data_IF_594742910198
#
_entry.id   IF_594742910198
#
_cell.length_a   1.000
_cell.length_b   1.000
_cell.length_c   1.000
_cell.angle_alpha   90.00
_cell.angle_beta   90.00
_cell.angle_gamma   90.00
#
_symmetry.space_group_name_H-M   'P 1'
#
loop_
_entity.id
_entity.type
_entity.pdbx_description
1 polymer ?
#
# COMPACT_ATOMS: atom_id res chain seq x y z
N UNK A 1 3.34 -25.14 8.09
CA UNK A 1 3.55 -24.66 6.71
C UNK A 1 2.07 -23.35 5.50
N UNK A 2 0.89 -23.09 6.54
CA UNK A 2 0.29 -22.42 6.04
C UNK A 2 0.69 -20.79 6.14
N UNK A 3 0.96 -19.81 6.70
CA UNK A 3 2.06 -19.02 6.76
C UNK A 3 2.71 -18.83 5.73
N UNK A 4 3.50 -19.60 5.10
CA UNK A 4 4.04 -19.54 3.77
C UNK A 4 3.78 -19.76 2.29
N UNK A 5 2.20 -20.11 2.52
CA UNK A 5 1.76 -20.24 1.17
C UNK A 5 1.17 -18.77 1.33
N UNK A 6 0.61 -18.43 2.48
CA UNK A 6 0.24 -17.34 2.12
C UNK A 6 1.08 -16.26 1.94
N UNK A 7 2.15 -16.08 2.53
CA UNK A 7 3.53 -15.43 1.49
C UNK A 7 4.37 -15.49 0.11
N UNK A 8 4.06 -16.66 -0.12
CA UNK A 8 4.34 -16.94 -1.64
C UNK A 8 2.74 -16.24 -2.08
N UNK A 9 1.87 -16.88 -1.81
CA UNK A 9 0.56 -16.11 -2.89
C UNK A 9 0.68 -14.38 -2.90
N UNK A 10 0.39 -13.75 -1.64
CA UNK A 10 0.72 -12.36 -1.39
C UNK A 10 1.45 -11.74 -2.09
N UNK A 11 3.21 -12.10 -2.19
CA UNK A 11 4.32 -11.79 -3.09
C UNK A 11 4.02 -11.77 -4.06
N UNK A 12 3.22 -12.96 -4.78
CA UNK A 12 3.06 -13.52 -6.50
C UNK A 12 1.95 -12.42 -6.65
N UNK A 13 0.95 -12.67 -5.89
CA UNK A 13 -0.19 -11.33 -6.70
C UNK A 13 0.24 -9.76 -6.16
N UNK A 14 1.07 -9.64 -5.28
CA UNK A 14 1.21 -8.30 -5.67
C UNK A 14 2.43 -7.67 -6.91
N UNK A 15 3.35 -8.84 -7.29
CA UNK A 15 4.64 -8.87 -8.25
C UNK A 15 3.44 -8.81 -9.54
N UNK A 16 1.82 -9.69 -9.94
CA UNK A 16 1.41 -9.80 -11.20
C UNK A 16 0.20 -8.79 -11.16
N UNK A 17 -0.92 -8.69 -9.92
CA UNK A 17 -1.83 -7.71 -10.13
C UNK A 17 -1.39 -6.16 -9.82
N UNK A 18 -0.05 -6.18 -9.34
CA UNK A 18 0.14 -4.75 -8.80
C UNK A 18 0.00 -3.36 -9.56
N UNK A 19 0.18 -3.68 -10.96
CA UNK A 19 -0.20 -2.66 -11.78
C UNK A 19 -1.49 -2.30 -12.05
N UNK A 20 -2.54 -3.05 -12.25
CA UNK A 20 -3.86 -3.46 -11.85
C UNK A 20 -4.39 -2.99 -10.70
N UNK A 21 -4.22 -3.33 -9.98
CA UNK A 21 -4.51 -2.53 -8.16
C UNK A 21 -4.50 -1.37 -8.07
N UNK A 22 -3.35 -0.53 -8.36
CA UNK A 22 -3.15 0.65 -8.45
C UNK A 22 -3.85 1.29 -9.74
N UNK A 23 -4.33 1.12 -11.13
CA UNK A 23 -4.97 1.76 -12.14
C UNK A 23 -6.38 1.40 -11.51
N UNK A 24 -7.06 0.04 -10.75
CA UNK A 24 -8.31 0.18 -10.73
C UNK A 24 -8.48 -0.34 -9.28
N UNK A 25 -8.05 0.31 -8.56
CA UNK A 25 -8.42 -0.07 -6.84
C UNK A 25 -9.65 -1.10 -6.48
N UNK A 26 -10.65 -0.16 -6.58
CA UNK A 26 -12.13 -0.58 -6.48
C UNK A 26 -12.12 -2.20 -6.47
N UNK A 27 -12.52 -2.81 -7.77
CA UNK A 27 -12.87 -4.30 -7.94
C UNK A 27 -11.99 -5.16 -7.01
N UNK A 28 -10.62 -4.78 -6.83
CA UNK A 28 -10.06 -5.53 -5.88
C UNK A 28 -10.39 -5.62 -4.38
N UNK A 29 -10.46 -3.94 -3.68
CA UNK A 29 -11.37 -4.10 -2.55
C UNK A 29 -12.80 -4.65 -2.43
N UNK A 30 -13.54 -4.84 -3.47
CA UNK A 30 -15.20 -4.94 -3.11
C UNK A 30 -14.31 -6.65 -3.42
N UNK A 31 -13.75 -7.70 -4.10
CA UNK A 31 -13.63 -8.42 -3.99
C UNK A 31 -12.96 -9.14 -2.94
N UNK A 32 -12.06 -8.53 -2.09
CA UNK A 32 -11.58 -8.33 -0.87
C UNK A 32 -12.52 -8.73 0.32
N UNK A 33 -13.44 -7.71 -0.34
CA UNK A 33 -14.48 -7.67 1.33
C UNK A 33 -15.87 -8.78 0.86
N UNK A 34 -16.00 -9.21 -0.10
CA UNK A 34 -17.04 -10.53 -0.93
C UNK A 34 -16.22 -11.38 -0.46
N UNK A 35 -15.35 -11.51 -0.34
CA UNK A 35 -14.11 -12.91 -0.27
C UNK A 35 -13.91 -13.27 1.43
N UNK A 36 -13.66 -12.54 2.03
CA UNK A 36 -13.58 -12.01 3.83
C UNK A 36 -15.31 -12.28 4.17
N UNK A 37 -16.24 -11.74 3.47
CA UNK A 37 -17.59 -12.02 3.82
C UNK A 37 -18.29 -13.25 3.65
N UNK A 38 -17.86 -14.02 2.60
CA UNK A 38 -18.09 -15.35 1.79
C UNK A 38 -17.54 -16.42 2.83
N UNK A 39 -16.03 -16.41 3.31
CA UNK A 39 -15.21 -17.13 3.94
C UNK A 39 -15.91 -17.36 5.77
N UNK A 40 -16.10 -16.29 6.18
CA UNK A 40 -16.61 -16.25 7.47
C UNK A 40 -17.90 -16.57 7.51
N UNK A 41 -19.21 -16.48 6.13
CA UNK A 41 -20.21 -17.48 5.98
C UNK A 41 -20.30 -19.05 5.88
N UNK A 42 -19.32 -19.36 5.50
CA UNK A 42 -18.76 -20.81 4.83
C UNK A 42 -18.36 -21.14 6.39
N UNK A 43 -17.12 -20.43 7.25
CA UNK A 43 -17.01 -21.07 8.31
C UNK A 43 -18.04 -21.26 9.31
N UNK A 44 -19.33 -20.39 9.73
CA UNK A 44 -20.58 -20.16 10.31
C UNK A 44 -21.37 -21.53 9.91
N UNK A 45 -21.38 -21.50 8.62
CA UNK A 45 -22.52 -22.61 8.14
C UNK A 45 -22.05 -24.28 8.17
N UNK A 46 -20.77 -24.25 9.04
CA UNK A 46 -20.44 -25.86 8.83
C UNK A 46 -20.95 -26.73 8.04
N UNK A 47 -21.45 -26.58 6.43
CA UNK A 47 -21.42 -27.36 5.49
C UNK A 47 -20.36 -28.65 5.83
N UNK A 48 -20.66 -30.10 5.70
CA UNK A 48 -20.14 -30.86 6.33
C UNK A 48 -18.98 -31.69 5.21
N UNK A 49 -19.42 -31.55 3.97
CA UNK A 49 -18.43 -32.15 3.11
C UNK A 49 -17.81 -30.92 1.85
N UNK A 50 -17.70 -29.74 2.57
CA UNK A 50 -16.28 -29.21 1.86
C UNK A 50 -15.44 -29.65 1.21
N UNK A 51 -14.56 -29.77 0.17
CA UNK A 51 -13.40 -30.69 -0.63
C UNK A 51 -11.87 -29.99 0.37
N UNK A 52 -11.66 -31.25 0.83
CA UNK A 52 -10.24 -30.76 1.71
C UNK A 52 -9.34 -29.46 1.04
N UNK A 53 -9.02 -29.57 0.09
CA UNK A 53 -8.75 -28.49 -0.48
C UNK A 53 -8.83 -26.84 -0.02
N UNK A 54 -10.62 -27.10 -0.25
CA UNK A 54 -11.21 -25.40 -0.25
C UNK A 54 -11.11 -25.37 1.60
N UNK A 55 -11.18 -26.21 2.33
CA UNK A 55 -11.27 -26.20 3.79
C UNK A 55 -9.63 -25.64 4.20
N UNK A 56 -8.61 -26.59 3.96
CA UNK A 56 -7.22 -26.25 4.23
C UNK A 56 -6.35 -24.95 3.38
N UNK A 57 -6.95 -24.71 2.31
CA UNK A 57 -6.31 -23.82 1.58
C UNK A 57 -6.97 -22.75 1.29
N UNK A 58 -8.30 -22.96 1.38
CA UNK A 58 -9.06 -21.06 1.12
C UNK A 58 -10.07 -21.04 2.47
N UNK A 59 -10.51 -21.53 3.26
CA UNK A 59 -11.47 -21.78 4.58
C UNK A 59 -9.86 -21.09 5.56
N UNK A 60 -9.08 -21.56 5.58
CA UNK A 60 -8.19 -22.06 6.70
C UNK A 60 -7.33 -20.54 6.88
N UNK A 61 -7.48 -19.71 5.32
CA UNK A 61 -6.21 -19.12 5.20
C UNK A 61 -6.58 -17.46 5.34
N UNK A 62 -7.76 -17.71 5.49
CA UNK A 62 -8.85 -16.34 6.03
C UNK A 62 -9.36 -16.68 6.97
N UNK A 63 -10.19 -17.22 7.71
CA UNK A 63 -10.20 -17.43 9.34
C UNK A 63 -8.91 -17.46 10.46
N UNK A 64 -7.87 -17.91 9.89
CA UNK A 64 -6.63 -18.03 11.03
C UNK A 64 -5.69 -16.80 10.10
N UNK A 65 -6.05 -16.14 8.96
CA UNK A 65 -5.71 -14.33 9.05
C UNK A 65 -4.46 -14.28 8.54
N UNK A 66 -4.12 -15.72 8.34
CA UNK A 66 -2.92 -15.78 7.68
C UNK A 66 -2.46 -15.34 6.28
N UNK A 67 -3.23 -14.91 5.94
CA UNK A 67 -3.10 -14.12 4.52
C UNK A 67 -3.21 -12.65 4.29
N UNK A 68 -4.08 -12.40 5.59
CA UNK A 68 -3.91 -10.72 5.91
C UNK A 68 -2.82 -10.44 6.38
N UNK A 69 -2.46 -11.09 7.09
CA UNK A 69 -0.84 -11.36 8.23
C UNK A 69 0.56 -11.35 6.79
N UNK A 70 0.30 -12.22 5.74
CA UNK A 70 1.28 -12.11 4.57
C UNK A 70 1.38 -10.57 3.68
N UNK A 71 -0.15 -10.43 3.25
CA UNK A 71 0.00 -9.11 3.02
C UNK A 71 0.58 -7.94 3.59
N UNK A 72 0.33 -8.07 5.19
CA UNK A 72 0.68 -6.84 5.72
C UNK A 72 2.38 -7.37 5.68
N UNK A 73 2.95 -8.44 5.64
CA UNK A 73 4.24 -8.41 5.56
C UNK A 73 4.88 -8.07 4.12
N UNK A 74 4.46 -7.84 2.83
CA UNK A 74 4.64 -7.81 2.00
C UNK A 74 4.65 -5.99 1.42
N UNK A 75 3.65 -5.50 2.55
CA UNK A 75 3.34 -3.83 2.72
C UNK A 75 4.51 -3.21 3.80
N UNK A 76 5.12 -4.14 4.71
CA UNK A 76 5.81 -3.33 5.12
C UNK A 76 7.50 -3.53 4.59
N UNK A 77 7.54 -5.18 4.01
CA UNK A 77 8.62 -5.41 2.98
C UNK A 77 9.19 -4.12 2.34
N UNK A 78 8.44 -3.94 1.57
CA UNK A 78 8.21 -2.94 0.49
C UNK A 78 8.88 -1.34 0.68
N UNK A 79 8.68 -1.23 2.18
CA UNK A 79 9.51 -0.08 2.34
C UNK A 79 11.50 -0.27 3.41
N UNK A 80 11.48 -1.46 3.82
CA UNK A 80 12.65 -2.05 4.16
C UNK A 80 13.68 -1.88 3.12
N UNK A 81 13.45 -2.86 2.07
CA UNK A 81 14.39 -3.34 1.01
C UNK A 81 15.12 -2.12 0.50
N UNK A 82 16.40 -2.64 -0.08
CA UNK A 82 17.15 -1.36 -0.79
C UNK A 82 16.25 -0.50 -1.28
N UNK A 83 17.12 0.70 -1.61
CA UNK A 83 16.89 2.01 -2.92
C UNK A 83 17.39 1.56 -3.85
N UNK A 84 16.20 1.64 -5.18
CA UNK A 84 16.95 1.20 -6.63
C UNK A 84 16.97 -0.60 -6.66
N UNK A 85 16.31 -0.89 -5.68
CA UNK A 85 15.90 -2.52 -5.78
C UNK A 85 14.60 -2.86 -6.99
N UNK A 86 14.89 -3.99 -8.01
CA UNK A 86 13.36 -3.96 -8.51
C UNK A 86 12.09 -4.48 -8.31
N UNK A 87 12.46 -4.61 -6.90
CA UNK A 87 11.04 -5.34 -6.17
C UNK A 87 10.72 -4.04 -5.14
N UNK A 88 11.49 -3.12 -5.08
CA UNK A 88 11.76 -1.70 -4.46
C UNK A 88 11.00 -1.30 -5.38
N UNK A 89 11.19 -0.51 -6.90
CA UNK A 89 10.44 -0.33 -7.76
C UNK A 89 9.36 -0.58 -8.13
N UNK A 90 8.80 -2.10 -7.79
CA UNK A 90 7.86 -2.65 -8.31
C UNK A 90 6.75 -2.48 -7.20
N UNK A 91 7.16 -2.71 -6.03
CA UNK A 91 6.25 -2.69 -4.30
C UNK A 91 6.07 -0.96 -4.19
N UNK A 92 6.48 -0.36 -4.15
CA UNK A 92 6.82 1.11 -3.24
C UNK A 92 5.30 2.07 -4.26
N UNK A 93 5.26 1.62 -5.38
CA UNK A 93 3.86 2.58 -5.96
C UNK A 93 2.67 2.03 -5.35
N UNK A 94 2.25 0.95 -5.22
CA UNK A 94 0.95 -0.19 -5.04
C UNK A 94 1.23 -0.34 -3.46
N UNK A 95 1.88 0.93 -2.74
CA UNK A 95 1.78 0.19 -1.22
C UNK A 95 0.60 0.59 -0.57
N UNK A 96 0.18 1.74 -1.52
CA UNK A 96 -1.18 2.59 -0.35
C UNK A 96 -2.22 1.57 -0.67
N UNK A 97 -2.35 1.68 -2.21
CA UNK A 97 -3.57 0.58 -2.46
C UNK A 97 -3.53 -0.72 -1.62
N UNK A 98 -2.18 -1.49 -1.52
CA UNK A 98 -1.97 -2.59 -1.21
C UNK A 98 -2.60 -2.70 0.32
N UNK A 99 -1.74 -1.68 1.05
CA UNK A 99 -2.63 -1.60 2.79
C UNK A 99 -3.75 -1.85 3.02
N UNK A 100 -4.13 -0.47 1.85
CA UNK A 100 -6.03 -0.39 2.27
C UNK A 100 -6.40 -2.14 1.70
N UNK A 101 -6.21 -2.62 0.60
CA UNK A 101 -6.65 -3.87 0.25
C UNK A 101 -6.31 -5.15 1.43
N UNK A 102 -5.44 -4.85 2.26
CA UNK A 102 -5.02 -5.86 3.45
C UNK A 102 -5.86 -5.10 4.74
N UNK A 103 -6.09 -4.27 4.60
CA UNK A 103 -6.99 -3.82 6.10
C UNK A 103 -8.31 -3.88 5.77
N UNK A 104 -8.88 -4.63 4.61
CA UNK A 104 -10.43 -5.08 4.26
C UNK A 104 -9.91 -6.23 4.62
N UNK A 105 -9.18 -7.38 4.47
CA UNK A 105 -8.93 -8.56 4.53
C UNK A 105 -8.79 -9.05 6.29
N UNK A 106 -8.17 -8.18 6.74
CA UNK A 106 -7.69 -7.74 8.36
C UNK A 106 -9.06 -7.82 9.42
N UNK A 107 -9.95 -6.64 8.68
CA UNK A 107 -11.79 -6.47 9.20
C UNK A 107 -12.19 -7.66 9.14
N UNK A 108 -12.04 -8.28 7.70
CA UNK A 108 -13.20 -9.39 7.48
C UNK A 108 -12.51 -10.25 8.36
N UNK A 109 -11.86 -10.70 8.86
CA UNK A 109 -11.16 -11.92 9.63
C UNK A 109 -11.69 -11.59 10.76
N UNK A 110 -11.22 -10.35 11.35
CA UNK A 110 -11.54 -10.05 12.84
C UNK A 110 -13.03 -9.78 12.78
N UNK A 111 -13.68 -9.47 12.03
CA UNK A 111 -15.62 -9.74 11.98
C UNK A 111 -15.53 -10.94 12.27
N UNK A 112 -15.43 -11.76 11.34
CA UNK A 112 -15.65 -13.23 11.04
C UNK A 112 -15.02 -14.07 12.56
N UNK A 113 -14.50 -13.74 13.24
CA UNK A 113 -13.27 -14.49 14.25
C UNK A 113 -14.37 -13.63 15.65
N UNK A 114 -14.21 -12.56 15.58
CA UNK A 114 -15.56 -11.58 16.70
C UNK A 114 -16.83 -12.27 16.50
N UNK A 115 -17.27 -12.75 15.69
CA UNK A 115 -18.81 -12.69 15.92
C UNK A 115 -19.46 -14.27 16.44
N UNK A 116 -18.13 -15.09 16.01
CA UNK A 116 -17.78 -16.62 16.27
C UNK A 116 -17.31 -16.99 17.23
N UNK A 117 -16.54 -16.07 18.39
CA UNK A 117 -15.89 -16.13 19.39
C UNK A 117 -15.79 -15.26 20.91
N UNK A 118 -15.99 -13.51 20.45
CA UNK A 118 -16.56 -13.12 21.27
C UNK A 118 -17.25 -14.01 22.35
N UNK A 119 -18.37 -14.56 22.34
CA UNK A 119 -19.30 -14.80 23.61
C UNK A 119 -18.14 -15.54 24.44
N UNK A 120 -17.32 -17.02 23.76
CA UNK A 120 -16.74 -17.70 24.73
C UNK A 120 -14.96 -16.76 25.25
N UNK A 121 -14.60 -15.73 24.33
CA UNK A 121 -13.93 -14.33 25.08
C UNK A 121 -14.56 -14.04 26.37
N UNK A 122 -15.60 -13.51 26.34
CA UNK A 122 -16.31 -12.69 27.67
C UNK A 122 -16.51 -13.89 28.89
N UNK A 123 -17.05 -15.18 28.38
CA UNK A 123 -17.11 -16.27 29.01
C UNK A 123 -15.95 -16.82 30.12
N UNK A 124 -14.73 -17.14 29.14
CA UNK A 124 -13.30 -17.75 29.94
C UNK A 124 -12.57 -16.49 30.35
N UNK A 125 -13.08 -15.28 30.32
CA UNK A 125 -11.81 -14.11 30.69
C UNK A 125 -10.80 -13.76 30.10
N UNK A 126 -10.19 -14.29 28.93
CA UNK A 126 -9.23 -14.34 27.91
C UNK A 126 -9.36 -12.39 27.76
N UNK A 127 -8.67 -11.76 28.14
CA UNK A 127 -9.03 -10.57 28.47
C UNK A 127 -7.46 -9.68 27.94
N UNK A 128 -6.38 -10.83 27.52
CA UNK A 128 -5.32 -10.37 26.97
C UNK A 128 -5.42 -10.49 25.75
N UNK A 129 -5.98 -12.15 24.97
CA UNK A 129 -6.01 -11.83 23.66
C UNK A 129 -7.69 -10.93 23.49
N UNK A 130 -8.48 -10.81 23.94
CA UNK A 130 -9.53 -9.46 23.78
C UNK A 130 -8.80 -7.93 23.47
N UNK A 131 -7.91 -7.46 24.65
CA UNK A 131 -6.96 -6.49 24.95
C UNK A 131 -6.19 -6.39 23.50
N UNK A 132 -5.42 -7.49 23.18
CA UNK A 132 -4.22 -7.22 22.11
C UNK A 132 -5.08 -6.98 20.76
N UNK A 133 -6.28 -7.69 20.35
CA UNK A 133 -7.53 -7.63 19.44
C UNK A 133 -7.80 -6.32 19.84
N UNK A 134 -8.29 -5.67 20.27
CA UNK A 134 -8.97 -3.99 20.63
C UNK A 134 -7.53 -3.10 20.52
N UNK A 135 -6.50 -3.18 20.76
CA UNK A 135 -5.51 -2.31 20.42
C UNK A 135 -5.01 -2.15 18.91
N UNK A 136 -4.95 -3.49 18.32
CA UNK A 136 -4.37 -3.57 16.86
C UNK A 136 -5.59 -2.87 16.20
N UNK A 137 -7.22 -3.21 16.36
CA UNK A 137 -7.86 -2.55 15.78
C UNK A 137 -8.18 -1.03 15.81
N UNK A 138 -7.98 -0.20 16.57
CA UNK A 138 -7.52 0.82 17.19
C UNK A 138 -6.65 1.82 16.47
N UNK A 139 -5.39 1.01 16.16
CA UNK A 139 -4.29 1.76 15.40
C UNK A 139 -5.03 1.43 13.89
N UNK A 140 -5.28 0.15 13.33
CA UNK A 140 -5.50 -0.17 11.80
C UNK A 140 -6.34 0.65 11.70
N UNK A 141 -7.43 1.30 11.67
CA UNK A 141 -8.41 1.82 11.46
C UNK A 141 -8.38 3.31 10.79
N UNK A 142 -7.80 4.18 11.93
CA UNK A 142 -6.86 5.74 11.65
C UNK A 142 -6.37 5.45 10.64
N UNK A 143 -4.82 4.54 10.66
CA UNK A 143 -4.03 4.33 9.57
C UNK A 143 -4.64 3.79 7.89
N UNK A 144 -5.68 3.35 8.01
CA UNK A 144 -6.03 2.76 6.96
C UNK A 144 -7.17 4.09 6.29
N UNK A 145 -8.18 4.65 6.91
CA UNK A 145 -8.50 5.84 6.60
C UNK A 145 -7.79 6.79 5.90
N UNK A 146 -7.11 7.04 6.86
CA UNK A 146 -5.42 8.03 6.58
C UNK A 146 -4.74 7.51 4.97
N UNK A 147 -4.68 6.67 4.53
CA UNK A 147 -4.22 5.81 3.22
C UNK A 147 -5.10 6.28 2.34
N UNK A 148 -6.29 6.72 2.47
CA UNK A 148 -6.95 7.24 1.19
C UNK A 148 -6.53 8.25 0.74
N UNK A 149 -5.84 7.93 -1.12
CA UNK A 149 -6.09 9.00 -1.38
C UNK A 149 -6.43 10.95 -1.81
N UNK A 150 -8.00 10.38 -1.27
CA UNK A 150 -8.90 11.76 -1.20
C UNK A 150 -8.62 12.26 0.22
N UNK A 151 -8.09 11.17 1.37
CA UNK A 151 -7.69 11.84 2.52
C UNK A 151 -6.82 12.15 2.63
N UNK A 152 -5.46 11.46 2.36
CA UNK A 152 -3.93 12.03 2.42
C UNK A 152 -4.12 13.55 1.81
N UNK A 153 -4.70 13.55 0.27
CA UNK A 153 -4.68 14.86 0.06
C UNK A 153 -5.08 16.39 0.98
N UNK A 154 -5.64 15.66 1.55
CA UNK A 154 -6.16 17.45 2.36
C UNK A 154 -5.46 17.55 3.82
N UNK A 155 -4.02 16.51 3.83
CA UNK A 155 -2.97 16.97 5.06
C UNK A 155 -2.21 17.58 5.11
N UNK A 156 -1.24 18.09 6.17
CA UNK A 156 -0.13 18.18 5.47
C UNK A 156 0.92 16.90 6.15
N UNK A 157 1.62 16.92 5.10
CA UNK A 157 2.51 15.69 4.94
C UNK A 157 3.77 15.67 6.12
N UNK A 158 3.58 16.45 7.18
CA UNK A 158 4.60 16.20 8.34
C UNK A 158 3.40 15.48 9.21
N UNK A 159 2.02 15.98 9.07
CA UNK A 159 1.20 15.34 10.27
C UNK A 159 0.64 14.00 9.82
N UNK A 160 0.56 13.80 8.31
CA UNK A 160 0.34 12.03 7.36
C UNK A 160 1.54 11.37 8.24
N UNK A 161 3.30 12.03 7.92
CA UNK A 161 4.23 11.00 7.95
C UNK A 161 4.42 11.11 9.67
N UNK A 162 3.62 11.69 10.76
CA UNK A 162 3.21 11.33 12.18
C UNK A 162 2.91 10.66 12.23
N UNK A 163 0.82 10.67 11.87
CA UNK A 163 0.29 9.40 11.63
C UNK A 163 0.97 7.72 11.37
N UNK A 164 1.43 8.06 10.19
CA UNK A 164 1.97 6.62 9.74
C UNK A 164 3.63 6.16 10.29
N UNK A 165 3.59 7.01 11.25
CA UNK A 165 4.69 6.16 12.11
C UNK A 165 3.82 5.54 13.57
N UNK A 166 2.66 5.46 13.51
CA UNK A 166 2.18 4.52 14.70
C UNK A 166 2.26 2.94 13.47
N UNK A 167 2.01 2.37 12.80
CA UNK A 167 1.69 1.74 11.89
C UNK A 167 3.63 0.89 11.94
N UNK A 168 4.32 0.92 12.58
CA UNK A 168 5.63 0.09 12.87
C UNK A 168 5.29 -0.38 14.26
N UNK A 169 4.41 0.05 15.33
CA UNK A 169 3.61 -0.56 16.43
C UNK A 169 2.68 -1.30 15.85
N UNK A 170 1.73 -1.10 14.48
CA UNK A 170 1.05 -2.31 14.66
C UNK A 170 1.49 -3.20 13.58
N UNK A 171 2.46 -3.05 13.48
CA UNK A 171 3.99 -4.00 12.61
C UNK A 171 4.31 -5.32 13.79
N UNK A 172 4.78 -4.37 15.11
CA UNK A 172 5.02 -5.31 16.08
C UNK A 172 3.99 -5.60 16.67
N UNK A 173 3.08 -5.42 17.18
CA UNK A 173 2.01 -6.41 17.37
C UNK A 173 1.42 -7.15 16.46
N UNK A 174 1.32 -7.26 15.23
CA UNK A 174 1.12 -8.34 14.91
C UNK A 174 1.48 -9.86 15.40
N UNK A 175 2.88 -10.03 14.86
CA UNK A 175 3.64 -11.45 15.64
C UNK A 175 3.29 -11.22 17.36
N UNK A 176 3.18 -10.72 18.02
CA UNK A 176 2.56 -10.66 19.47
C UNK A 176 1.09 -11.01 19.72
N UNK A 177 0.48 -10.50 18.95
CA UNK A 177 -0.77 -10.98 18.57
C UNK A 177 -0.62 -12.98 18.52
N UNK A 178 0.08 -13.09 17.09
CA UNK A 178 -0.47 -14.37 16.61
C UNK A 178 0.76 -15.62 17.53
N UNK A 179 1.35 -15.13 18.48
CA UNK A 179 2.14 -15.52 19.99
C UNK A 179 1.36 -15.49 20.62
N UNK A 180 0.41 -14.87 21.19
CA UNK A 180 -0.41 -14.85 22.33
C UNK A 180 -1.66 -15.58 21.98
N UNK A 181 -2.16 -16.25 20.93
CA UNK A 181 -2.94 -17.11 20.70
C UNK A 181 -2.19 -18.67 20.16
N UNK A 182 -1.24 -18.50 19.91
CA UNK A 182 -0.81 -19.71 19.63
C UNK A 182 0.26 -20.39 20.65
N UNK A 183 0.80 -19.74 21.75
CA UNK A 183 2.16 -20.24 22.80
C UNK A 183 1.73 -21.32 23.26
N UNK A 184 0.23 -20.89 24.12
CA UNK A 184 -0.03 -22.05 24.62
C UNK A 184 -0.79 -23.72 23.59
N UNK A 185 -0.56 -23.46 22.47
CA UNK A 185 -0.94 -24.74 21.66
C UNK A 185 0.57 -25.27 21.38
N UNK A 186 1.96 -24.21 20.82
CA UNK A 186 3.16 -24.47 20.68
C UNK A 186 3.39 -25.52 21.72
N UNK A 187 3.38 -25.12 22.84
CA UNK A 187 4.04 -25.20 24.50
C UNK A 187 3.24 -27.34 24.76
N UNK A 188 2.21 -27.57 23.94
CA UNK A 188 1.52 -28.58 24.42
C UNK A 188 2.15 -29.30 23.02
N UNK A 189 3.03 -29.15 22.50
CA UNK A 189 3.58 -30.49 21.59
C UNK A 189 3.44 -30.16 20.63
N UNK A 190 2.71 -29.50 19.99
CA UNK A 190 2.47 -28.74 18.19
C UNK A 190 3.49 -28.23 17.39
N UNK A 191 4.05 -29.31 17.21
CA UNK A 191 5.31 -28.81 16.21
C UNK A 191 4.96 -27.86 14.89
N UNK A 192 3.83 -28.37 14.31
CA UNK A 192 3.21 -27.20 13.13
C UNK A 192 3.15 -25.72 13.52
N UNK A 193 2.33 -25.87 14.58
CA UNK A 193 2.34 -24.48 15.18
C UNK A 193 3.86 -24.06 15.65
N UNK A 194 4.28 -24.27 16.14
CA UNK A 194 6.08 -23.76 16.72
C UNK A 194 6.67 -23.16 14.96
N UNK A 195 6.77 -24.64 14.35
CA UNK A 195 7.17 -24.05 12.53
C UNK A 195 6.66 -22.89 12.52
N UNK A 196 5.21 -22.70 12.33
CA UNK A 196 4.91 -21.75 11.74
C UNK A 196 5.11 -20.06 12.80
N UNK A 197 4.98 -20.49 14.00
CA UNK A 197 5.47 -18.97 14.46
C UNK A 197 6.88 -18.90 14.62
N UNK A 198 7.84 -20.19 14.63
CA UNK A 198 8.76 -19.38 13.71
C UNK A 198 9.00 -18.60 12.46
N UNK A 199 8.25 -18.94 11.56
CA UNK A 199 8.41 -18.25 10.10
C UNK A 199 7.51 -17.22 10.60
N UNK A 200 6.82 -16.54 11.40
CA UNK A 200 6.37 -15.27 11.89
C UNK A 200 7.51 -14.45 11.90
N UNK A 201 8.24 -15.07 13.03
CA UNK A 201 9.61 -14.46 13.93
C UNK A 201 10.07 -14.03 12.78
N UNK A 202 10.79 -14.79 11.96
CA UNK A 202 11.48 -14.99 10.86
C UNK A 202 11.44 -13.41 10.28
N UNK A 203 9.90 -13.64 9.73
CA UNK A 203 9.50 -12.42 8.70
C UNK A 203 9.39 -11.13 9.23
N UNK A 204 8.66 -10.85 10.66
CA UNK A 204 9.04 -9.71 11.36
C UNK A 204 10.18 -9.31 11.82
N UNK A 205 11.00 -9.87 13.05
CA UNK A 205 12.21 -9.91 13.69
C UNK A 205 13.21 -9.18 12.23
N UNK A 206 13.34 -9.89 11.01
CA UNK A 206 13.86 -9.88 10.15
C UNK A 206 13.91 -8.62 9.46
N UNK A 207 12.39 -7.97 9.53
CA UNK A 207 12.16 -6.99 9.36
C UNK A 207 12.81 -5.62 10.29
N UNK A 208 12.26 -5.89 11.26
CA UNK A 208 12.50 -4.95 12.46
C UNK A 208 14.11 -4.47 12.48
N UNK A 209 15.17 -5.44 12.49
CA UNK A 209 16.59 -5.58 11.77
C UNK A 209 17.07 -4.88 10.86
N UNK A 210 16.24 -4.95 9.69
CA UNK A 210 16.43 -4.81 8.44
C UNK A 210 16.03 -3.49 8.37
N UNK A 211 15.28 -2.81 9.35
CA UNK A 211 15.02 -1.29 9.37
C UNK A 211 15.66 -0.80 10.63
N UNK A 212 16.41 -1.15 11.67
CA UNK A 212 17.18 -0.82 12.51
C UNK A 212 18.10 -0.14 11.41
N UNK A 213 18.68 -1.36 10.50
CA UNK A 213 20.38 -1.33 9.73
C UNK A 213 20.10 -0.67 9.17
N UNK A 214 18.70 -0.34 7.74
CA UNK A 214 18.54 1.10 6.67
C UNK A 214 18.65 2.10 7.65
N UNK A 215 18.21 2.36 8.45
CA UNK A 215 18.07 3.93 9.29
C UNK A 215 19.69 4.14 10.06
N UNK A 216 20.04 3.56 10.32
CA UNK A 216 21.35 3.66 11.48
C UNK A 216 22.30 3.99 10.40
N UNK A 217 22.54 3.43 8.77
CA UNK A 217 23.30 3.63 7.49
C UNK A 217 22.84 5.28 7.39
N UNK A 218 21.69 5.36 7.00
CA UNK A 218 20.89 6.80 6.59
C UNK A 218 21.20 8.22 7.56
N UNK A 219 21.93 7.64 9.04
CA UNK A 219 22.16 8.50 9.81
C UNK A 219 23.51 9.06 10.40
N UNK A 220 24.29 7.59 9.93
CA UNK A 220 25.60 7.40 10.68
C UNK A 220 26.76 7.25 9.79
N UNK A 221 26.02 7.37 8.72
CA UNK A 221 27.10 6.64 7.49
C UNK A 221 28.66 5.91 7.93
N UNK A 222 28.11 4.71 8.67
CA UNK A 222 29.64 4.07 9.29
C UNK A 222 30.40 3.40 8.38
N UNK A 223 31.74 3.51 8.17
CA UNK A 223 32.87 3.18 7.58
C UNK A 223 32.92 1.87 7.87
N UNK A 224 32.77 1.11 8.86
CA UNK A 224 32.90 -0.51 8.73
C UNK A 224 31.11 -1.13 8.88
N UNK A 225 30.88 -0.99 7.63
CA UNK A 225 29.50 -1.79 7.18
C UNK A 225 29.14 -2.98 7.36
N UNK A 226 30.48 -3.96 7.56
CA UNK A 226 30.08 -5.21 7.83
C UNK A 226 30.22 -5.80 9.33
N UNK A 227 30.95 -4.86 10.44
CA UNK A 227 30.62 -5.35 11.62
C UNK A 227 29.10 -4.97 12.17
N UNK A 228 28.22 -4.10 11.47
CA UNK A 228 26.74 -3.33 11.42
C UNK A 228 26.48 -4.69 10.93
N UNK A 229 26.61 -5.10 9.90
CA UNK A 229 25.89 -6.62 9.29
C UNK A 229 26.37 -7.56 10.23
N UNK A 230 27.32 -7.84 10.91
CA UNK A 230 27.61 -9.13 11.46
C UNK A 230 26.75 -8.78 12.65
N UNK A 231 26.85 -7.76 13.78
CA UNK A 231 25.62 -7.72 14.85
C UNK A 231 24.72 -7.46 14.55
N UNK A 232 23.89 -6.93 13.26
CA UNK A 232 22.45 -7.25 12.95
C UNK A 232 21.97 -8.98 12.56
N UNK A 233 22.75 -9.35 11.83
CA UNK A 233 22.46 -10.92 12.29
C UNK A 233 22.45 -11.17 13.57
N UNK A 234 23.67 -11.25 14.38
CA UNK A 234 24.04 -11.85 15.99
C UNK A 234 22.31 -11.54 16.21
N UNK A 235 22.01 -10.43 16.76
CA UNK A 235 20.35 -10.13 17.35
C UNK A 235 19.14 -10.66 16.87
N UNK A 236 19.81 -10.75 15.72
CA UNK A 236 18.31 -11.42 14.72
C UNK A 236 18.49 -13.40 15.12
N UNK A 237 19.34 -13.74 15.32
CA UNK A 237 19.21 -14.72 15.79
C UNK A 237 19.55 -15.52 17.04
N UNK A 238 20.04 -14.79 17.71
CA UNK A 238 19.84 -14.60 19.38
C UNK A 238 18.18 -14.50 19.74
N UNK A 239 17.60 -13.22 19.31
CA UNK A 239 16.37 -13.35 19.45
C UNK A 239 15.18 -14.46 18.99
N UNK A 240 15.52 -15.28 17.77
CA UNK A 240 15.09 -16.50 17.23
C UNK A 240 15.28 -17.65 18.30
N UNK A 241 16.59 -18.02 18.81
CA UNK A 241 16.91 -19.04 19.73
C UNK A 241 16.19 -19.23 20.82
N UNK A 242 16.27 -17.45 22.28
CA UNK A 242 15.62 -16.91 22.84
C UNK A 242 13.94 -17.26 22.97
N UNK A 243 13.10 -16.80 21.45
CA UNK A 243 12.11 -17.55 21.81
C UNK A 243 11.95 -18.95 21.12
N UNK A 244 12.47 -19.74 20.23
CA UNK A 244 12.97 -21.10 20.30
C UNK A 244 12.57 -21.84 21.73
N UNK A 245 13.63 -21.41 22.65
CA UNK A 245 13.89 -21.85 23.79
C UNK A 245 12.99 -21.84 24.78
N UNK A 246 12.00 -21.05 24.49
CA UNK A 246 10.54 -20.17 25.53
C UNK A 246 9.78 -20.79 24.89
N UNK A 247 9.54 -21.09 23.90
CA UNK A 247 7.99 -22.02 23.30
C UNK A 247 8.16 -23.62 22.71
N UNK A 248 9.80 -23.87 23.16
CA UNK A 248 9.55 -25.13 23.25
C UNK A 248 8.52 -25.95 24.43
N UNK A 249 8.15 -27.45 23.72
CA UNK A 249 7.58 -27.94 24.44
C UNK A 249 8.38 -29.08 25.82
N UNK A 250 8.15 -28.12 27.33
CA UNK A 250 8.60 -28.61 28.34
C UNK A 250 8.01 -29.97 28.17
N UNK A 251 9.40 -31.57 28.20
CA UNK A 251 9.11 -32.65 28.51
C UNK A 251 8.96 -33.03 29.81
N UNK A 252 7.45 -33.38 29.87
CA UNK A 252 6.51 -33.39 31.33
C UNK A 252 6.87 -35.36 31.10
N UNK A 253 7.44 -35.35 32.02
CA UNK A 253 7.91 -37.40 32.22
C UNK A 253 6.37 -38.08 32.47
N UNK A 254 5.75 -37.98 32.11
CA UNK A 254 4.16 -37.94 32.10
C UNK A 254 4.71 -39.85 32.86
N UNK A 255 4.84 -40.39 33.92
CA UNK A 255 4.32 -41.53 33.70
C UNK A 255 3.30 -42.48 33.74
N UNK A 256 3.95 -43.77 32.72
CA UNK A 256 2.43 -44.25 32.06
C UNK A 256 1.59 -45.32 32.63
N UNK A 257 0.93 -44.46 33.35
CA UNK A 257 -0.35 -44.97 34.23
C UNK A 257 -1.27 -43.73 34.73
N UNK A 258 -2.38 -43.08 33.23
CA UNK A 258 -2.86 -42.45 33.57
C UNK A 258 -3.78 -41.89 32.15
N UNK A 259 -3.42 -42.68 31.02
CA UNK A 259 -3.77 -42.86 29.79
C UNK A 259 -5.41 -42.88 29.26
N UNK A 260 -6.07 -43.36 30.38
CA UNK A 260 -7.65 -43.76 30.39
C UNK A 260 -8.71 -43.12 31.02
N UNK A 261 -8.02 -41.21 31.40
CA UNK A 261 -8.89 -40.72 31.80
C UNK A 261 -9.15 -39.25 31.11
N UNK A 262 -9.07 -39.08 30.41
CA UNK A 262 -9.06 -37.94 29.23
C UNK A 262 -9.74 -37.98 27.74
N UNK A 263 -10.20 -38.83 27.55
CA UNK A 263 -10.97 -39.68 26.78
C UNK A 263 -12.71 -39.09 26.20
N UNK A 264 -13.36 -38.74 27.50
CA UNK A 264 -14.28 -39.08 27.93
C UNK A 264 -15.28 -37.32 28.53
N UNK A 265 -14.64 -36.38 27.89
CA UNK A 265 -15.73 -35.01 28.34
C UNK A 265 -15.26 -34.27 26.80
N UNK A 266 -15.63 -34.83 25.73
CA UNK A 266 -16.26 -34.39 24.44
C UNK A 266 -17.47 -35.23 23.59
N UNK A 267 -18.45 -35.63 24.10
CA UNK A 267 -19.43 -36.43 24.00
C UNK A 267 -20.40 -36.48 25.03
N UNK A 268 -22.03 -36.78 24.82
CA UNK A 268 -23.01 -36.42 25.26
C UNK A 268 -23.38 -35.23 26.49
N UNK A 269 -24.43 -34.60 25.90
CA UNK A 269 -25.18 -34.04 26.21
C UNK A 269 -26.54 -33.60 25.34
N UNK A 270 -27.39 -33.78 25.17
CA UNK A 270 -28.97 -33.35 25.63
C UNK A 270 -30.19 -34.87 25.87
N UNK A 271 -31.19 -34.47 26.42
CA UNK A 271 -31.76 -35.50 26.71
C UNK A 271 -33.19 -36.02 26.77
N UNK A 272 -33.79 -36.93 26.90
CA UNK A 272 -35.21 -37.14 27.22
C UNK A 272 -35.88 -37.48 26.20
N UNK A 273 -36.80 -38.48 26.09
CA UNK A 273 -37.28 -39.41 26.66
C UNK A 273 -37.77 -40.84 26.44
N UNK A 274 -37.70 -42.50 26.51
CA UNK A 274 -38.56 -42.88 26.29
C UNK A 274 -40.23 -43.23 25.81
N UNK A 275 -39.79 -44.30 24.55
CA UNK A 275 -41.01 -45.11 24.07
C UNK A 275 -40.33 -46.39 23.93
N UNK A 276 -40.69 -47.64 24.48
CA UNK A 276 -40.05 -48.85 24.06
C UNK A 276 -41.09 -49.73 23.18
N UNK A 277 -40.93 -50.73 22.18
CA UNK A 277 -41.28 -51.44 21.28
C UNK A 277 -40.64 -52.84 21.06
N UNK A 278 -40.40 -53.84 20.81
CA UNK A 278 -40.01 -55.28 20.64
C UNK A 278 -39.61 -55.44 19.65
N UNK A 279 -38.67 -55.95 18.77
CA UNK A 279 -38.40 -56.59 17.53
C UNK A 279 -39.63 -57.07 16.57
N UNK A 280 -39.60 -56.70 15.10
CA UNK A 280 -40.09 -57.85 14.08
C UNK A 280 -39.45 -57.71 12.78
N UNK A 281 -38.37 -58.85 12.50
CA UNK A 281 -38.00 -59.19 10.86
C UNK A 281 -38.38 -58.87 9.51
N UNK A 282 -37.54 -58.35 8.31
CA UNK A 282 -37.38 -58.50 7.29
C UNK A 282 -38.30 -58.14 6.07
N UNK A 283 -37.64 -58.11 4.78
CA UNK A 283 -38.64 -58.17 3.23
C UNK A 283 -38.60 -57.27 2.55
N UNK A 284 -37.68 -57.06 1.65
CA UNK A 284 -37.74 -56.84 0.14
C UNK A 284 -39.20 -56.00 -0.70
N UNK A 285 -38.47 -55.49 -2.01
CA UNK A 285 -39.14 -55.36 -2.96
C UNK A 285 -40.06 -54.62 -3.41
N UNK A 286 -39.76 -53.26 -4.29
CA UNK A 286 -40.32 -52.88 -5.24
C UNK A 286 -41.87 -52.05 -5.44
N UNK A 287 -42.02 -51.02 -6.15
CA UNK A 287 -41.78 -50.67 -7.09
C UNK A 287 -42.74 -49.49 -7.61
N UNK A 288 -42.60 -48.31 -8.86
CA UNK A 288 -43.86 -47.86 -9.44
C UNK A 288 -44.39 -46.83 -8.59
N UNK A 289 -45.02 -45.81 -10.18
CA UNK A 289 -44.56 -45.39 -10.86
C UNK A 289 -45.85 -44.05 -11.95
N UNK A 290 -44.79 -43.01 -12.13
CA UNK A 290 -45.08 -41.83 -13.23
C UNK A 290 -46.25 -40.60 -12.75
N UNK A 291 -46.66 -39.31 -13.43
CA UNK A 291 -47.36 -38.75 -13.35
C UNK A 291 -47.12 -37.33 -12.67
N UNK A 292 -46.99 -36.26 -12.69
CA UNK A 292 -46.71 -35.09 -13.81
C UNK A 292 -48.23 -34.93 -14.31
N UNK A 293 -48.10 -33.35 -14.85
CA UNK A 293 -49.05 -32.18 -14.91
C UNK A 293 -49.74 -31.58 -14.18
N UNK A 294 -50.54 -30.10 -14.36
CA UNK A 294 -50.25 -28.89 -15.13
C UNK A 294 -50.82 -27.83 -14.89
N UNK A 295 -50.28 -26.42 -14.52
CA UNK A 295 -51.18 -25.28 -15.07
C UNK A 295 -51.96 -24.23 -13.83
N UNK A 296 -52.32 -23.78 -13.55
CA UNK A 296 -52.37 -22.46 -14.16
C UNK A 296 -52.28 -20.78 -13.35
N UNK A 297 -51.66 -19.65 -13.59
CA UNK A 297 -51.90 -18.74 -14.25
C UNK A 297 -52.73 -17.64 -13.83
N UNK A 298 -52.79 -16.04 -14.19
CA UNK A 298 -53.03 -15.21 -13.65
C UNK A 298 -52.77 -14.12 -12.61
N UNK A 299 -51.57 -12.89 -13.50
CA UNK A 299 -51.74 -11.90 -14.27
C UNK A 299 -52.78 -11.09 -13.63
N UNK A 300 -51.89 -9.90 -13.87
CA UNK A 300 -52.42 -8.21 -14.33
C UNK A 300 -51.52 -7.20 -14.84
N UNK A 301 -51.41 -6.85 -15.69
CA UNK A 301 -50.81 -5.71 -16.61
C UNK A 301 -51.47 -4.03 -16.11
N UNK A 302 -50.60 -3.02 -16.24
CA UNK A 302 -50.91 -1.91 -16.94
C UNK A 302 -49.44 -0.72 -16.73
N UNK A 303 -49.01 0.23 -16.57
CA UNK A 303 -49.02 0.35 -18.87
C UNK A 303 -49.52 1.97 -18.54
N UNK A 304 -48.79 2.95 -19.12
CA UNK A 304 -47.65 3.07 -19.68
C UNK A 304 -46.61 4.11 -19.14
N UNK A 305 -45.91 4.74 -19.90
CA UNK A 305 -45.94 5.71 -21.10
C UNK A 305 -44.68 6.89 -21.22
N UNK A 306 -44.60 6.77 -23.05
CA UNK A 306 -43.41 7.61 -23.78
C UNK A 306 -43.56 8.81 -23.42
N UNK A 307 -42.30 9.65 -23.54
CA UNK A 307 -41.66 10.28 -24.84
C UNK A 307 -40.41 10.49 -24.97
N UNK A 308 -39.51 10.50 -26.10
CA UNK A 308 -38.53 11.60 -26.84
C UNK A 308 -38.47 12.76 -26.12
N UNK A 309 -36.73 13.79 -26.11
CA UNK A 309 -35.56 12.98 -26.93
C UNK A 309 -34.87 14.34 -27.32
N UNK A 310 -33.94 14.11 -27.84
CA UNK A 310 -33.20 15.22 -28.97
C UNK A 310 -32.44 16.72 -28.10
N UNK A 311 -30.68 16.55 -27.98
CA UNK A 311 -29.54 17.48 -28.52
C UNK A 311 -29.37 18.45 -28.21
N UNK A 312 -28.22 19.12 -28.82
CA UNK A 312 -27.76 20.64 -29.03
C UNK A 312 -27.60 22.09 -28.45
N UNK A 313 -26.02 21.99 -28.02
CA UNK A 313 -25.56 23.26 -28.37
C UNK A 313 -25.34 24.50 -27.65
N UNK A 314 -23.96 24.76 -27.08
CA UNK A 314 -23.91 26.45 -26.73
C UNK A 314 -24.52 27.62 -27.04
N UNK A 315 -24.83 29.01 -26.41
CA UNK A 315 -24.11 29.95 -27.02
C UNK A 315 -23.57 30.72 -25.39
N UNK A 316 -22.89 31.89 -26.19
CA UNK A 316 -22.41 32.80 -24.85
C UNK A 316 -23.18 34.16 -25.06
N UNK A 317 -23.13 34.76 -24.60
CA UNK A 317 -23.98 36.43 -24.88
C UNK A 317 -23.36 37.00 -23.63
N UNK A 318 -22.98 38.06 -23.75
CA UNK A 318 -22.38 39.29 -22.51
C UNK A 318 -23.09 40.59 -22.55
N UNK A 319 -22.97 41.18 -21.91
CA UNK A 319 -23.41 42.24 -21.38
C UNK A 319 -23.86 42.74 -19.74
N UNK A 320 -23.60 43.80 -19.15
CA UNK A 320 -22.86 45.39 -19.20
C UNK A 320 -22.55 45.69 -17.91
N UNK A 321 -22.14 47.05 -17.59
CA UNK A 321 -21.64 48.40 -17.89
C UNK A 321 -20.82 48.76 -16.59
N UNK A 322 -20.12 50.38 -16.93
CA UNK A 322 -20.48 51.34 -17.16
C UNK A 322 -18.94 52.16 -17.40
N UNK A 323 -19.00 52.98 -17.85
CA UNK A 323 -17.81 54.28 -17.77
C UNK A 323 -17.13 54.63 -16.82
N UNK A 324 -16.01 55.61 -16.83
CA UNK A 324 -15.74 56.89 -17.92
C UNK A 324 -14.39 57.43 -18.08
N UNK A 325 -13.27 57.72 -18.85
CA UNK A 325 -13.44 58.29 -19.78
C UNK A 325 -12.51 59.58 -19.33
N UNK A 326 -11.22 59.71 -19.36
CA UNK A 326 -10.45 61.22 -19.95
C UNK A 326 -9.45 61.01 -21.46
N UNK A 327 -9.33 61.64 -22.22
CA UNK A 327 -8.47 61.72 -23.66
C UNK A 327 -8.03 62.41 -24.23
N UNK A 328 -7.08 62.28 -24.98
CA UNK A 328 -5.99 62.98 -25.74
C UNK A 328 -5.35 64.11 -25.86
N UNK A 329 -4.85 65.04 -26.90
CA UNK A 329 -4.13 64.04 -28.09
C UNK A 329 -2.95 63.86 -28.49
N UNK A 330 -2.06 63.63 -29.29
CA UNK A 330 -1.14 63.73 -30.18
C UNK A 330 -1.19 64.65 -31.06
N UNK A 331 0.09 64.76 -31.67
CA UNK A 331 0.73 65.30 -32.96
C UNK A 331 1.95 65.34 -33.33
N UNK A 332 2.15 65.03 -34.67
CA UNK A 332 3.14 64.62 -35.62
C UNK A 332 4.16 65.45 -36.27
N UNK A 333 5.33 64.59 -36.53
CA UNK A 333 6.29 65.28 -38.17
C UNK A 333 6.52 66.30 -38.34
N UNK A 334 7.56 67.15 -38.76
CA UNK A 334 8.08 66.68 -40.09
C UNK A 334 10.00 66.65 -39.94
N UNK A 335 10.77 66.31 -41.18
CA UNK A 335 12.31 66.21 -41.24
C UNK A 335 12.18 66.01 -43.00
N UNK A 336 12.71 67.84 -43.69
CA UNK A 336 14.13 67.44 -43.69
C UNK A 336 14.96 68.58 -43.81
N UNK A 337 16.73 67.98 -43.84
CA UNK A 337 17.38 68.90 -44.71
C UNK A 337 18.39 68.54 -44.84
N UNK A 338 19.69 67.94 -45.57
CA UNK A 338 21.35 67.75 -45.56
C UNK A 338 21.73 68.35 -47.29
N UNK A 339 22.45 69.47 -47.08
CA UNK A 339 24.18 68.57 -46.74
C UNK A 339 25.13 69.40 -46.37
N UNK A 340 26.40 68.52 -46.03
CA UNK A 340 27.56 68.83 -46.09
C UNK A 340 28.52 67.85 -46.04
N UNK A 341 29.40 67.52 -46.98
CA UNK A 341 30.32 66.06 -46.89
C UNK A 341 32.12 66.83 -46.70
N UNK A 342 32.29 65.82 -45.48
CA UNK A 342 34.05 65.86 -45.23
C UNK A 342 34.25 64.73 -44.67
N UNK A 343 35.59 64.10 -45.29
CA UNK A 343 35.98 62.40 -45.60
C UNK A 343 36.93 62.14 -43.87
N UNK A 344 36.68 60.76 -43.42
CA UNK A 344 36.49 60.29 -42.15
C UNK A 344 38.11 60.28 -41.79
N UNK A 345 38.59 60.97 -40.45
CA UNK A 345 39.88 60.96 -39.57
C UNK A 345 39.28 59.20 -39.40
N UNK A 346 40.59 58.55 -38.67
CA UNK A 346 40.64 57.65 -38.29
C UNK A 346 40.45 57.21 -36.99
N UNK A 347 39.35 56.35 -36.79
CA UNK A 347 38.79 55.79 -35.16
C UNK A 347 39.53 54.83 -34.64
N UNK A 348 39.76 55.46 -33.33
CA UNK A 348 40.64 54.03 -32.67
C UNK A 348 39.85 52.67 -32.23
N UNK A 349 40.76 52.08 -32.22
CA UNK A 349 40.45 50.71 -32.09
C UNK A 349 40.17 50.21 -30.72
N UNK A 350 38.23 49.58 -30.93
CA UNK A 350 37.73 49.00 -29.89
C UNK A 350 38.45 48.24 -29.19
N UNK A 351 38.52 47.95 -27.90
CA UNK A 351 39.82 47.16 -26.96
C UNK A 351 38.37 46.12 -26.81
N UNK A 352 38.24 45.27 -26.87
CA UNK A 352 37.51 43.97 -26.69
C UNK A 352 37.61 44.02 -24.42
N UNK A 353 36.26 44.28 -23.94
CA UNK A 353 35.81 43.47 -22.54
C UNK A 353 36.82 42.27 -22.75
N UNK A 354 37.40 41.84 -21.40
CA UNK A 354 37.66 40.12 -20.88
C UNK A 354 36.14 39.60 -20.64
N UNK A 355 35.95 38.58 -21.74
CA UNK A 355 34.96 37.96 -21.50
C UNK A 355 34.40 37.47 -19.94
N UNK A 356 33.44 37.05 -19.54
CA UNK A 356 32.65 36.54 -17.44
C UNK A 356 33.50 35.45 -18.05
N UNK A 357 34.48 34.71 -16.96
CA UNK A 357 34.69 33.30 -16.52
C UNK A 357 33.21 32.44 -16.63
N UNK A 358 32.67 32.28 -17.78
CA UNK A 358 31.42 31.66 -17.77
C UNK A 358 32.18 29.97 -16.33
N UNK A 359 30.90 29.35 -15.59
CA UNK A 359 30.39 28.03 -15.41
C UNK A 359 29.89 26.89 -16.07
N UNK A 360 28.97 27.42 -17.04
CA UNK A 360 28.45 26.67 -17.80
C UNK A 360 28.10 27.00 -19.07
N UNK A 361 28.19 25.89 -19.93
CA UNK A 361 27.97 26.36 -21.40
C UNK A 361 26.31 26.91 -21.50
N UNK A 362 26.20 27.82 -22.82
CA UNK A 362 24.33 28.12 -22.98
C UNK A 362 23.95 27.20 -23.77
N UNK A 363 22.57 26.96 -23.38
CA UNK A 363 21.75 26.01 -23.78
C UNK A 363 21.05 24.84 -23.14
N UNK A 364 20.23 23.92 -23.95
CA UNK A 364 19.14 23.39 -23.53
C UNK A 364 19.95 22.26 -22.85
N UNK A 365 20.01 21.38 -21.36
CA UNK A 365 20.82 20.32 -21.70
C UNK A 365 19.78 19.26 -21.14
N UNK A 366 19.62 18.23 -21.15
CA UNK A 366 18.71 17.08 -20.92
C UNK A 366 19.26 16.06 -19.94
N UNK A 367 17.92 15.30 -18.92
CA UNK A 367 18.79 14.84 -18.23
C UNK A 367 17.39 13.58 -17.82
N UNK A 368 17.71 12.57 -17.19
CA UNK A 368 16.49 11.60 -16.69
C UNK A 368 16.89 11.36 -15.18
N UNK A 369 15.76 10.53 -13.91
CA UNK A 369 15.81 10.29 -13.34
C UNK A 369 14.53 9.87 -12.38
N UNK A 370 14.66 8.49 -12.73
CA UNK A 370 13.94 7.84 -11.48
C UNK A 370 12.88 8.21 -10.35
N UNK A 371 11.59 8.66 -10.52
CA UNK A 371 10.41 9.27 -9.81
C UNK A 371 10.20 8.06 -8.90
N UNK A 372 8.79 8.01 -8.96
CA UNK A 372 7.53 7.66 -7.59
C UNK A 372 7.67 6.13 -8.80
N UNK A 373 7.52 6.02 -9.55
CA UNK A 373 7.60 4.47 -11.04
C UNK A 373 7.64 4.74 -11.55
N UNK A 374 8.04 5.60 -12.61
CA UNK A 374 8.90 5.87 -13.82
C UNK A 374 9.60 6.55 -13.91
N UNK A 375 10.66 6.39 -15.20
CA UNK A 375 11.65 7.76 -14.95
C UNK A 375 10.90 9.27 -15.23
N UNK A 376 11.86 10.43 -15.21
CA UNK A 376 11.59 11.67 -15.13
C UNK A 376 12.73 12.34 -15.98
N UNK A 377 11.93 12.76 -17.59
CA UNK A 377 13.21 13.38 -17.82
C UNK A 377 13.13 15.19 -18.25
N UNK A 378 13.60 15.82 -17.89
CA UNK A 378 13.81 17.20 -17.72
C UNK A 378 15.02 17.86 -18.40
N UNK A 379 14.22 19.29 -19.41
CA UNK A 379 15.32 20.05 -19.96
C UNK A 379 15.54 21.12 -19.27
N UNK A 380 16.71 21.76 -19.07
CA UNK A 380 16.92 22.92 -18.36
C UNK A 380 17.72 23.82 -19.41
N UNK A 381 17.35 25.15 -19.55
CA UNK A 381 17.76 26.04 -20.67
C UNK A 381 18.55 26.84 -19.44
N UNK A 382 20.02 27.26 -19.93
CA UNK A 382 21.03 27.61 -19.54
C UNK A 382 21.48 28.89 -20.23
N UNK A 383 21.58 29.83 -19.62
CA UNK A 383 21.97 31.25 -20.39
C UNK A 383 22.80 32.35 -19.69
N UNK A 384 23.93 32.64 -19.55
CA UNK A 384 24.79 33.32 -19.00
C UNK A 384 25.13 33.20 -17.25
N UNK A 385 25.26 31.98 -17.26
CA UNK A 385 25.12 31.07 -15.98
C UNK A 385 24.04 30.82 -15.41
N UNK A 386 22.89 31.38 -15.90
CA UNK A 386 21.66 31.21 -14.94
C UNK A 386 20.51 29.98 -15.46
N UNK A 387 19.57 29.73 -14.95
CA UNK A 387 18.71 28.50 -15.48
C UNK A 387 18.15 29.49 -15.71
N UNK A 388 17.13 30.04 -17.07
CA UNK A 388 16.43 30.60 -18.11
C UNK A 388 14.81 29.68 -18.11
N UNK A 389 14.54 28.52 -17.95
CA UNK A 389 14.13 27.86 -18.25
C UNK A 389 14.05 26.11 -17.53
N UNK A 390 12.95 25.24 -17.47
CA UNK A 390 12.96 24.17 -16.87
C UNK A 390 11.35 23.73 -17.49
N UNK A 391 11.71 22.94 -18.52
CA UNK A 391 10.69 21.62 -19.09
C UNK A 391 10.61 20.64 -18.43
N UNK A 392 9.95 19.53 -18.25
CA UNK A 392 9.97 18.32 -17.64
C UNK A 392 8.50 17.37 -18.07
N UNK A 393 8.71 16.11 -18.57
CA UNK A 393 8.27 15.01 -19.20
C UNK A 393 7.95 14.14 -17.85
N UNK A 394 7.36 13.03 -18.50
CA UNK A 394 7.46 11.88 -17.37
C UNK A 394 6.65 10.81 -17.54
N UNK A 395 7.42 9.54 -17.59
CA UNK A 395 6.77 7.95 -17.74
C UNK A 395 6.14 7.38 -16.45
N UNK A 396 5.91 8.65 -15.38
CA UNK A 396 4.96 7.88 -13.90
C UNK A 396 3.81 7.23 -14.55
N UNK A 397 3.05 6.30 -14.18
CA UNK A 397 1.55 5.95 -14.39
C UNK A 397 0.91 6.57 -13.53
N UNK A 398 0.68 7.63 -12.66
CA UNK A 398 0.20 8.13 -11.80
C UNK A 398 1.14 9.99 -11.78
N UNK A 399 0.62 10.59 -13.11
CA UNK A 399 1.43 11.53 -13.23
C UNK A 399 1.00 12.87 -12.04
N UNK A 400 -0.68 12.35 -11.45
CA UNK A 400 -0.98 13.41 -9.89
C UNK A 400 0.47 13.79 -9.28
N UNK A 401 1.43 12.78 -9.12
CA UNK A 401 2.66 13.20 -8.00
C UNK A 401 3.55 13.67 -9.40
N UNK A 402 3.76 13.77 -10.19
CA UNK A 402 4.69 14.52 -11.30
C UNK A 402 4.08 15.74 -11.57
N UNK A 403 2.59 16.23 -11.50
CA UNK A 403 2.31 17.58 -11.51
C UNK A 403 2.41 18.29 -9.88
N UNK A 404 2.30 17.30 -9.13
CA UNK A 404 2.13 17.77 -7.60
C UNK A 404 3.94 18.37 -7.31
N UNK A 405 4.83 17.48 -8.20
CA UNK A 405 6.08 17.85 -7.76
C UNK A 405 6.67 18.97 -9.04
N UNK A 406 6.01 18.86 -10.14
CA UNK A 406 6.38 19.87 -11.41
C UNK A 406 6.15 21.42 -10.71
N UNK A 407 4.46 21.67 -10.60
CA UNK A 407 3.72 23.30 -9.91
C UNK A 407 5.21 23.56 -8.73
N UNK A 408 5.88 22.79 -7.79
CA UNK A 408 6.41 23.35 -6.63
C UNK A 408 7.82 23.49 -6.85
N UNK A 409 8.65 22.35 -7.03
CA UNK A 409 9.92 21.88 -7.65
C UNK A 409 10.60 22.88 -8.41
N UNK A 410 9.76 23.44 -9.42
CA UNK A 410 10.64 23.96 -10.73
C UNK A 410 10.65 25.50 -10.53
N UNK A 411 9.63 26.12 -10.21
CA UNK A 411 9.47 27.37 -9.79
C UNK A 411 10.68 27.63 -8.56
N UNK A 412 10.68 26.66 -7.44
CA UNK A 412 11.92 27.15 -6.83
C UNK A 412 13.15 26.61 -7.03
N UNK A 413 13.24 25.90 -8.05
CA UNK A 413 14.69 25.45 -8.36
C UNK A 413 14.83 27.23 -8.91
N UNK A 414 14.05 27.58 -10.03
CA UNK A 414 14.43 28.90 -11.11
C UNK A 414 14.40 30.19 -10.62
N UNK A 415 13.89 30.19 -9.26
CA UNK A 415 13.86 31.43 -7.84
C UNK A 415 15.25 31.10 -7.35
N UNK A 416 16.36 29.89 -7.00
CA UNK A 416 16.99 29.67 -5.90
C UNK A 416 18.36 29.52 -6.92
N UNK A 417 17.95 29.63 -8.29
CA UNK A 417 19.12 29.07 -9.17
C UNK A 417 20.17 27.88 -8.53
N UNK A 418 19.15 27.11 -8.02
CA UNK A 418 20.09 25.65 -7.20
C UNK A 418 18.91 24.54 -6.98
N UNK A 419 19.32 23.04 -7.51
CA UNK A 419 18.58 22.01 -7.41
C UNK A 419 18.78 21.60 -6.06
N UNK A 420 18.57 22.27 -4.78
CA UNK A 420 18.39 21.67 -3.59
C UNK A 420 17.52 22.42 -2.91
N UNK A 421 16.65 22.62 -2.93
CA UNK A 421 15.28 22.88 -2.70
C UNK A 421 14.14 21.89 -2.06
N UNK A 422 13.36 22.26 -1.38
CA UNK A 422 11.91 21.64 -0.50
C UNK A 422 11.08 20.83 -1.61
N UNK A 423 11.27 19.27 -0.96
CA UNK A 423 10.41 18.39 -1.88
C UNK A 423 8.89 19.04 -1.89
N UNK A 424 8.29 18.67 -2.59
CA UNK A 424 6.75 18.62 -2.41
C UNK A 424 6.31 17.72 -1.80
N UNK A 425 5.33 18.24 -0.62
CA UNK A 425 4.26 17.92 0.31
C UNK A 425 3.13 16.61 0.01
N UNK A 426 3.86 15.44 -0.78
CA UNK A 426 3.35 14.25 -0.92
C UNK A 426 3.66 13.92 -2.29
N UNK A 427 4.67 14.32 -3.36
CA UNK A 427 5.07 13.72 -4.29
C UNK A 427 7.28 13.42 -3.68
N UNK A 428 7.28 13.52 -3.10
CA UNK A 428 9.07 13.81 -2.50
C UNK A 428 9.76 12.63 -3.57
N UNK A 429 9.36 11.54 -3.83
CA UNK A 429 9.79 11.02 -5.13
C UNK A 429 10.06 11.35 -6.01
N UNK A 430 8.68 12.14 -7.54
CA UNK A 430 9.39 12.80 -8.27
C UNK A 430 9.96 13.74 -8.16
N UNK A 431 9.59 14.64 -6.30
CA UNK A 431 10.20 15.67 -6.51
C UNK A 431 11.82 15.70 -6.41
N UNK A 432 12.30 14.48 -5.92
CA UNK A 432 13.77 13.98 -5.93
C UNK A 432 14.24 13.76 -7.00
N UNK A 433 13.31 13.04 -8.23
CA UNK A 433 13.97 12.87 -9.57
C UNK A 433 13.82 13.96 -9.98
N UNK A 434 12.94 15.48 -10.08
CA UNK A 434 13.49 16.25 -10.82
C UNK A 434 14.99 17.57 -10.53
N UNK A 435 15.02 17.10 -8.90
CA UNK A 435 16.01 17.75 -8.43
C UNK A 435 17.02 16.86 -8.78
N UNK A 436 17.23 15.51 -8.99
CA UNK A 436 18.38 14.44 -9.34
C UNK A 436 18.56 14.84 -11.10
N UNK A 437 17.86 14.99 -11.75
CA UNK A 437 17.86 15.23 -12.85
C UNK A 437 18.26 16.54 -13.13
N UNK A 438 17.66 17.56 -13.09
CA UNK A 438 18.37 19.00 -12.69
C UNK A 438 19.69 19.14 -12.58
N UNK A 439 20.22 18.26 -11.75
CA UNK A 439 21.97 18.19 -11.33
C UNK A 439 22.62 17.47 -11.99
N UNK A 440 22.15 16.17 -12.44
CA UNK A 440 22.79 15.72 -13.86
C UNK A 440 22.83 16.54 -15.12
N UNK A 441 22.45 17.89 -14.98
CA UNK A 441 21.39 18.68 -16.65
C UNK A 441 22.52 19.73 -16.29
N UNK A 442 22.93 20.24 -15.04
CA UNK A 442 23.80 21.28 -14.82
C UNK A 442 25.38 20.80 -14.68
N UNK A 443 25.80 19.65 -14.35
CA UNK A 443 26.72 18.69 -14.21
C UNK A 443 27.51 18.15 -16.11
N UNK A 444 26.40 18.59 -16.57
CA UNK A 444 26.78 17.81 -18.03
C UNK A 444 26.94 19.40 -18.83
N UNK A 445 26.37 20.46 -18.19
CA UNK A 445 26.41 21.76 -18.98
C UNK A 445 27.87 22.44 -18.92
N UNK A 446 28.45 22.05 -17.48
CA UNK A 446 29.54 22.89 -16.73
C UNK A 446 31.02 22.20 -17.78
N UNK A 447 31.61 23.38 -17.75
CA UNK A 447 33.17 24.09 -18.65
C UNK A 447 34.20 23.33 -17.43
#
# INVERSE_FOLDING_TARGET
MQFLISLLIAGVFSVLCGKTLRKHPAPFYIAAALLSIGTAILANLRIPELPAFVQQYIIQLFTKGTLAAAFWAVVMWAGALPNGSPLTKKLMPQRGQLSIFTAILTLGHAVGLGISKLPRWIEKADALNLTVCIVLMLIMIPLTVISVQKIRRKMKASTWKAVQRTAYIFYALIPIHVIVLNIAKARNGRTEVLLNLMLYLVVFLGYAVCRVYKWYQTKKKPERLLGVKIASWAAFLAGMMIFAAAAYPKQETKNVQTANAEVQEESSQNPVTTAAVTTVTAAQSEADTTTAADTSESDSTTDITTVTGTEITCETTAAEESSETEAEPAESEETPEAPQEEAPAPQPEEAEAPAPVRIYQDGTFTASAFGYDGDIIVHVTIQDDRITDITAETEESDETYFFDAKGVVIPSIIQNQSADVDACSGATLSSNAIMTAVRAALESARI
#
